data_IF_201135542612
#
_entry.id   IF_201135542612
#
_cell.length_a   1.000
_cell.length_b   1.000
_cell.length_c   1.000
_cell.angle_alpha   90.00
_cell.angle_beta   90.00
_cell.angle_gamma   90.00
#
_symmetry.space_group_name_H-M   'P 1'
#
loop_
_entity.id
_entity.type
_entity.pdbx_description
1 polymer ?
#
# COMPACT_ATOMS: atom_id res chain seq x y z
N UNK A 1 19.49 7.29 -20.75
CA UNK A 1 19.51 6.91 -19.58
C UNK A 1 18.15 5.96 -19.28
N UNK A 2 18.02 5.09 -18.49
CA UNK A 2 16.63 4.15 -18.87
C UNK A 2 15.84 4.85 -17.07
N UNK A 3 14.82 4.36 -17.14
CA UNK A 3 13.97 5.09 -16.14
C UNK A 3 14.16 3.72 -14.65
N UNK A 4 14.65 3.03 -14.73
CA UNK A 4 15.16 2.10 -13.58
C UNK A 4 16.45 2.46 -13.28
N UNK A 5 17.52 2.96 -14.29
CA UNK A 5 18.87 3.40 -14.00
C UNK A 5 18.58 5.15 -13.28
N UNK A 6 17.38 5.58 -13.47
CA UNK A 6 17.16 6.86 -13.03
C UNK A 6 16.98 6.48 -11.42
N UNK A 7 15.72 5.97 -11.70
CA UNK A 7 15.27 5.23 -9.80
C UNK A 7 16.36 5.04 -9.06
N UNK A 8 17.27 4.27 -9.41
CA UNK A 8 18.29 2.98 -8.82
C UNK A 8 19.63 4.48 -8.20
N UNK A 9 19.12 5.60 -8.85
CA UNK A 9 19.95 6.92 -8.75
C UNK A 9 19.58 8.21 -7.40
N UNK A 10 18.39 8.13 -8.08
CA UNK A 10 17.55 9.88 -7.76
C UNK A 10 16.47 9.30 -6.75
N UNK A 11 15.79 7.97 -6.38
CA UNK A 11 14.59 7.93 -5.64
C UNK A 11 15.14 7.62 -4.28
N UNK A 12 14.47 8.37 -3.53
CA UNK A 12 14.61 8.30 -1.68
C UNK A 12 13.36 6.96 -1.42
N UNK A 13 12.54 6.48 -2.35
CA UNK A 13 12.06 5.37 -1.80
C UNK A 13 12.81 4.16 -1.66
N UNK A 14 12.06 3.17 -0.84
CA UNK A 14 12.66 2.23 -0.77
C UNK A 14 12.81 0.85 -2.25
N UNK A 15 11.67 1.33 -2.79
CA UNK A 15 11.70 1.00 -4.35
C UNK A 15 12.74 0.67 -5.02
N UNK A 16 13.47 1.89 -4.90
CA UNK A 16 14.85 2.56 -5.89
C UNK A 16 15.71 1.58 -6.01
N UNK A 17 16.30 1.05 -4.47
CA UNK A 17 16.98 0.15 -5.05
C UNK A 17 16.96 -1.06 -5.72
N UNK A 18 15.49 -1.55 -6.52
CA UNK A 18 15.47 -2.36 -7.48
C UNK A 18 14.68 -1.61 -8.79
N UNK A 19 15.21 -0.19 -9.03
CA UNK A 19 14.84 0.38 -10.24
C UNK A 19 13.37 0.76 -9.73
N UNK A 20 12.91 0.81 -9.00
CA UNK A 20 11.73 1.18 -8.60
C UNK A 20 10.52 0.57 -8.97
N UNK A 21 11.05 -0.75 -9.22
CA UNK A 21 9.50 -1.46 -9.53
C UNK A 21 8.91 -1.83 -8.16
N UNK A 22 7.32 -1.48 -8.62
CA UNK A 22 6.53 -1.84 -7.92
C UNK A 22 5.52 -2.93 -7.95
N UNK A 23 5.39 -4.13 -9.02
CA UNK A 23 4.79 -4.91 -9.48
C UNK A 23 3.95 -4.32 -10.39
N UNK A 24 2.84 -5.23 -9.45
CA UNK A 24 1.36 -5.58 -10.54
C UNK A 24 0.82 -4.77 -9.28
N UNK A 25 -0.05 -3.89 -9.26
CA UNK A 25 -0.99 -3.49 -8.19
C UNK A 25 -2.73 -2.93 -8.88
N UNK A 26 -3.32 -2.88 -8.04
CA UNK A 26 -4.88 -2.56 -8.85
C UNK A 26 -5.23 -1.21 -8.26
N UNK A 27 -6.28 -0.54 -8.63
CA UNK A 27 -7.01 0.89 -8.14
C UNK A 27 -7.36 0.63 -6.52
N UNK A 28 -7.28 1.31 -5.81
CA UNK A 28 -7.24 1.45 -4.74
C UNK A 28 -6.56 0.91 -3.78
N UNK A 29 -5.52 -0.07 -4.15
CA UNK A 29 -4.44 -0.59 -3.10
C UNK A 29 -3.33 0.36 -2.72
N UNK A 30 -3.02 1.43 -3.91
CA UNK A 30 -1.91 2.44 -3.71
C UNK A 30 -2.86 3.71 -3.17
N UNK A 31 -2.16 4.90 -2.52
CA UNK A 31 -3.39 6.08 -2.42
C UNK A 31 -3.62 7.05 -3.60
N UNK A 32 -4.86 7.81 -2.79
CA UNK A 32 -5.60 8.25 -4.48
C UNK A 32 -4.62 8.68 -5.28
N UNK A 33 -4.11 9.44 -4.78
CA UNK A 33 -3.14 10.46 -5.75
C UNK A 33 -2.47 10.00 -6.70
N UNK A 34 -2.32 8.24 -6.64
CA UNK A 34 -1.63 7.51 -8.07
C UNK A 34 -2.46 6.84 -8.83
N UNK A 35 -4.05 7.15 -8.90
CA UNK A 35 -5.16 6.54 -9.72
C UNK A 35 -4.96 6.68 -10.87
N UNK A 36 -4.20 7.92 -11.25
CA UNK A 36 -3.95 8.76 -12.63
C UNK A 36 -2.86 7.93 -13.53
N UNK A 37 -2.34 7.44 -12.67
CA UNK A 37 -1.44 6.14 -13.23
C UNK A 37 -1.91 5.42 -13.90
N UNK A 38 -3.40 4.84 -13.70
CA UNK A 38 -4.06 4.02 -14.34
C UNK A 38 -4.50 4.62 -15.83
N UNK A 39 -4.65 5.71 -16.10
CA UNK A 39 -4.68 6.34 -16.96
C UNK A 39 -3.77 6.59 -18.10
N UNK A 40 -3.07 6.19 -18.00
CA UNK A 40 -1.09 6.50 -19.08
C UNK A 40 -1.79 5.16 -19.64
N UNK A 41 -0.68 5.16 -20.65
CA UNK A 41 -0.58 4.22 -22.01
C UNK A 41 0.57 3.66 -21.48
N UNK A 42 0.56 2.16 -21.59
CA UNK A 42 1.63 1.26 -21.56
C UNK A 42 3.70 1.60 -21.93
N UNK A 43 4.35 2.11 -21.40
CA UNK A 43 5.64 2.77 -21.30
C UNK A 43 5.53 4.24 -21.50
N UNK A 44 4.50 5.41 -20.81
CA UNK A 44 4.46 6.38 -20.74
C UNK A 44 5.04 6.73 -19.32
N UNK A 45 5.50 7.86 -19.10
CA UNK A 45 5.71 8.22 -17.70
C UNK A 45 4.81 9.00 -17.00
N UNK A 46 4.62 9.43 -16.36
CA UNK A 46 3.36 10.33 -15.30
C UNK A 46 3.65 11.89 -15.69
N UNK A 47 3.06 12.43 -15.54
CA UNK A 47 3.31 14.14 -14.65
C UNK A 47 4.16 13.63 -13.11
N UNK A 48 4.72 14.81 -12.77
CA UNK A 48 4.65 14.74 -11.53
C UNK A 48 3.76 14.90 -10.33
N UNK A 49 3.36 13.72 -9.58
CA UNK A 49 2.48 13.54 -9.10
C UNK A 49 2.72 13.58 -6.98
N UNK A 50 1.93 14.85 -6.59
CA UNK A 50 2.61 15.39 -5.73
C UNK A 50 1.29 14.67 -4.59
N UNK A 51 1.84 14.04 -3.48
CA UNK A 51 1.46 13.13 -2.03
C UNK A 51 1.81 14.16 -0.69
N UNK A 52 1.31 13.54 -0.03
CA UNK A 52 2.03 13.86 1.54
C UNK A 52 3.47 13.33 1.95
N UNK A 53 4.02 12.37 1.03
CA UNK A 53 4.90 11.89 1.54
C UNK A 53 5.73 12.20 0.08
N UNK A 54 5.97 13.26 -0.64
CA UNK A 54 6.36 13.91 -1.46
C UNK A 54 6.25 14.25 -2.83
N UNK A 55 6.78 14.21 -3.83
CA UNK A 55 6.90 14.49 -5.13
C UNK A 55 7.18 12.72 -6.06
N UNK A 56 6.64 12.11 -7.02
CA UNK A 56 6.38 11.13 -7.41
C UNK A 56 5.94 11.20 -8.71
N UNK A 57 7.08 10.20 -9.23
CA UNK A 57 7.27 10.01 -11.43
C UNK A 57 7.22 8.40 -11.24
N UNK A 58 6.26 8.20 -11.96
CA UNK A 58 5.47 6.58 -12.70
C UNK A 58 5.87 6.52 -14.03
N UNK A 59 6.22 5.26 -14.19
CA UNK A 59 6.40 4.46 -15.25
C UNK A 59 5.66 3.53 -15.73
N UNK A 60 4.71 3.23 -16.28
CA UNK A 60 3.63 2.27 -16.85
C UNK A 60 4.45 1.12 -17.59
N UNK A 61 5.24 -0.06 -17.00
CA UNK A 61 5.74 -0.88 -17.85
C UNK A 61 4.96 -1.74 -17.85
N UNK A 62 3.69 -2.39 -17.92
CA UNK A 62 2.51 -3.47 -18.47
C UNK A 62 1.55 -2.89 -17.95
N UNK A 63 0.27 -3.20 -18.59
CA UNK A 63 -1.28 -2.81 -18.24
C UNK A 63 -1.68 -4.41 -18.12
N UNK A 64 -2.19 -4.76 -17.13
CA UNK A 64 -3.54 -5.82 -17.74
C UNK A 64 -4.94 -5.19 -17.81
N UNK A 65 -5.78 -5.59 -18.64
CA UNK A 65 -6.99 -5.23 -18.70
C UNK A 65 -7.94 -5.67 -17.84
N UNK A 66 -8.74 -5.19 -17.24
CA UNK A 66 -9.77 -5.15 -15.88
C UNK A 66 -10.38 -6.02 -16.62
N UNK A 67 -10.69 -8.04 -15.87
CA UNK A 67 -11.84 -8.51 -16.41
C UNK A 67 -11.95 -8.88 -14.86
N UNK A 68 -13.59 -9.28 -15.11
CA UNK A 68 -14.52 -10.15 -13.80
C UNK A 68 -13.66 -11.69 -14.00
N UNK A 69 -13.30 -11.88 -12.49
CA UNK A 69 -12.57 -13.69 -12.44
C UNK A 69 -13.86 -13.67 -12.15
N UNK A 70 -13.81 -15.39 -12.59
CA UNK A 70 -14.63 -16.48 -12.12
C UNK A 70 -14.99 -17.04 -10.63
N UNK A 71 -15.58 -17.33 -10.36
CA UNK A 71 -16.47 -17.64 -8.65
C UNK A 71 -14.98 -18.38 -8.04
N UNK A 72 -14.85 -19.44 -8.75
CA UNK A 72 -13.58 -20.48 -8.28
C UNK A 72 -12.19 -19.58 -8.16
N UNK A 73 -11.75 -18.88 -8.97
CA UNK A 73 -10.71 -18.20 -9.25
C UNK A 73 -10.73 -17.47 -7.97
N UNK A 74 -11.80 -16.60 -7.98
CA UNK A 74 -11.90 -15.23 -6.81
C UNK A 74 -12.07 -16.08 -5.77
N UNK A 75 -12.35 -17.49 -5.42
CA UNK A 75 -12.82 -18.00 -3.96
C UNK A 75 -11.79 -17.70 -2.98
N UNK A 76 -10.29 -18.09 -2.94
CA UNK A 76 -9.22 -17.96 -2.41
C UNK A 76 -9.12 -16.87 -1.63
N UNK A 77 -9.10 -15.68 -3.02
CA UNK A 77 -8.66 -14.04 -2.06
C UNK A 77 -9.96 -13.85 -1.55
N UNK A 78 -11.05 -14.60 -1.70
CA UNK A 78 -12.34 -13.84 -0.84
C UNK A 78 -12.17 -14.62 0.14
N UNK A 79 -11.76 -15.60 0.74
CA UNK A 79 -11.80 -16.36 1.67
C UNK A 79 -10.78 -15.52 2.33
N UNK A 80 -9.54 -15.25 2.73
CA UNK A 80 -8.33 -14.70 2.70
C UNK A 80 -8.88 -13.41 3.21
N UNK A 81 -9.61 -12.39 2.94
CA UNK A 81 -10.20 -10.90 3.08
C UNK A 81 -11.22 -11.09 4.21
N UNK A 82 -12.04 -11.79 3.62
CA UNK A 82 -12.97 -11.96 4.99
C UNK A 82 -12.42 -12.75 6.36
N UNK A 83 -11.47 -13.92 6.55
CA UNK A 83 -11.10 -14.44 7.46
C UNK A 83 -10.30 -13.21 8.29
N UNK A 84 -9.29 -12.28 7.50
CA UNK A 84 -8.68 -11.08 7.85
C UNK A 84 -9.74 -10.28 8.82
N UNK A 85 -10.63 -10.11 7.80
CA UNK A 85 -11.76 -8.79 8.40
C UNK A 85 -12.81 -9.57 9.66
N UNK A 86 -12.44 -10.92 9.24
CA UNK A 86 -13.62 -11.42 11.27
C UNK A 86 -13.00 -11.20 12.20
N UNK A 87 -10.99 -11.90 11.86
CA UNK A 87 -10.04 -11.38 12.89
C UNK A 87 -10.14 -10.42 13.59
N UNK A 88 -9.80 -8.89 12.77
CA UNK A 88 -9.56 -7.77 13.11
C UNK A 88 -11.20 -7.28 13.97
N UNK A 89 -12.22 -7.63 13.34
CA UNK A 89 -13.19 -7.36 14.40
C UNK A 89 -13.25 -8.26 15.32
N UNK A 90 -12.87 -9.32 15.77
CA UNK A 90 -12.87 -10.47 16.72
C UNK A 90 -11.62 -9.92 17.86
N UNK A 91 -10.11 -9.48 17.40
CA UNK A 91 -9.67 -8.57 17.91
C UNK A 91 -9.72 -7.26 18.60
N UNK A 92 -10.70 -6.78 17.86
CA UNK A 92 -11.35 -5.34 18.08
C UNK A 92 -12.14 -5.40 19.24
N UNK A 93 -13.34 -5.91 19.17
CA UNK A 93 -13.87 -6.41 20.19
C UNK A 93 -13.49 -7.17 21.28
N UNK A 94 -12.25 -7.85 21.52
CA UNK A 94 -11.38 -8.56 22.72
C UNK A 94 -10.87 -7.49 22.98
N UNK A 95 -9.93 -7.05 22.43
CA UNK A 95 -9.10 -5.69 23.01
C UNK A 95 -10.15 -4.61 23.95
N UNK A 96 -11.08 -4.27 23.60
CA UNK A 96 -12.27 -3.51 24.29
C UNK A 96 -12.38 -3.55 25.72
N UNK A 97 -12.74 -4.97 25.41
CA UNK A 97 -13.22 -6.22 26.70
C UNK A 97 -11.81 -6.15 27.56
N UNK A 98 -10.58 -6.00 26.92
CA UNK A 98 -9.48 -6.13 27.90
C UNK A 98 -9.23 -5.12 28.68
N UNK A 99 -9.75 -4.24 27.78
CA UNK A 99 -9.11 -2.23 28.20
C UNK A 99 -10.36 -3.00 29.53
N UNK A 100 -11.25 -2.71 29.41
CA UNK A 100 -12.63 -2.38 30.21
C UNK A 100 -12.42 -3.45 31.52
N UNK A 101 -11.50 -4.59 31.73
CA UNK A 101 -11.29 -5.15 32.24
C UNK A 101 -10.12 -5.20 33.28
N UNK A 102 -9.10 -4.50 32.65
CA UNK A 102 -8.23 -4.37 33.18
C UNK A 102 -7.61 -2.64 33.66
N UNK A 103 -7.11 -2.45 34.56
CA UNK A 103 -6.67 -1.00 34.84
C UNK A 103 -5.12 -0.35 34.76
N UNK A 104 -5.25 0.19 33.98
CA UNK A 104 -3.71 0.88 32.60
C UNK A 104 -3.76 2.21 33.37
N UNK A 105 -2.48 1.75 33.59
CA UNK A 105 -1.27 3.13 34.44
C UNK A 105 -0.71 3.19 33.12
N UNK A 106 -0.34 4.77 32.62
CA UNK A 106 0.38 5.59 31.56
C UNK A 106 1.14 5.89 32.07
N UNK A 107 2.53 5.79 32.28
CA UNK A 107 3.72 6.28 32.77
C UNK A 107 4.42 7.26 32.16
N UNK A 108 3.89 8.26 31.27
CA UNK A 108 4.02 9.30 30.68
C UNK A 108 5.89 9.11 30.42
N UNK A 109 6.56 9.62 31.55
CA UNK A 109 7.91 9.87 32.00
C UNK A 109 8.73 8.31 31.31
N UNK A 110 7.89 7.72 30.58
CA UNK A 110 8.92 6.60 30.16
C UNK A 110 8.77 6.50 28.35
N UNK A 111 8.41 7.96 28.12
CA UNK A 111 7.64 7.78 26.22
C UNK A 111 8.89 8.93 26.17
N UNK A 112 8.90 9.77 26.79
CA UNK A 112 10.19 10.81 26.27
C UNK A 112 11.82 10.60 25.98
N UNK A 113 11.95 9.05 26.96
CA UNK A 113 13.21 8.54 26.61
C UNK A 113 13.04 7.78 25.39
N UNK A 114 12.42 8.14 24.56
CA UNK A 114 12.33 6.87 22.84
C UNK A 114 12.49 7.82 21.84
N UNK A 115 12.57 8.91 22.28
CA UNK A 115 12.96 10.23 21.17
C UNK A 115 14.28 10.75 21.23
#
# INVERSE_FOLDING_TARGET
>A
KTFPALAMKYSLGPEGVQGGDLGYFEAGQMPEEFDDVFKLKKNKVSDVIKTPYGFHLFKVVDKIKERKMEFEESRSRVKKILRQHLQDQAFKTWFVKLKQKSKIEIKYESLEKIY
#
